data_IF_160941308715
#
_entry.id   IF_160941308715
#
_cell.length_a   1.000
_cell.length_b   1.000
_cell.length_c   1.000
_cell.angle_alpha   90.00
_cell.angle_beta   90.00
_cell.angle_gamma   90.00
#
_symmetry.space_group_name_H-M   'P 1'
#
loop_
_entity.id
_entity.type
_entity.pdbx_description
1 polymer ?
#
# COMPACT_ATOMS: atom_id res chain seq x y z
N UNK A 1 -4.16 -18.93 6.95
CA UNK A 1 -3.98 -17.47 6.67
C UNK A 1 -5.30 -18.01 5.73
N UNK A 2 -6.16 -16.74 6.17
CA UNK A 2 -7.52 -16.60 5.10
C UNK A 2 -6.91 -16.03 3.67
N UNK A 3 -7.20 -16.34 2.21
CA UNK A 3 -6.76 -15.89 1.29
C UNK A 3 -7.60 -14.55 1.66
N UNK A 4 -8.51 -13.82 1.70
CA UNK A 4 -8.62 -12.61 2.25
C UNK A 4 -7.41 -11.95 2.25
N UNK A 5 -7.35 -12.68 3.65
CA UNK A 5 -5.90 -11.24 4.68
C UNK A 5 -5.29 -11.64 3.75
N UNK A 6 -4.82 -12.46 2.72
CA UNK A 6 -3.22 -12.60 2.03
C UNK A 6 -3.42 -11.11 1.19
N UNK A 7 -4.53 -11.20 0.51
CA UNK A 7 -4.68 -10.92 -1.12
C UNK A 7 -4.51 -9.54 -0.22
N UNK A 8 -5.27 -8.98 0.88
CA UNK A 8 -5.14 -7.70 1.17
C UNK A 8 -3.88 -7.19 1.93
N UNK A 9 -3.07 -8.03 2.63
CA UNK A 9 -1.60 -7.48 3.05
C UNK A 9 -1.05 -7.62 1.48
N UNK A 10 -0.61 -8.39 0.33
CA UNK A 10 -0.05 -8.66 -0.80
C UNK A 10 -0.73 -6.71 -1.26
N UNK A 11 -1.14 -6.40 -1.42
CA UNK A 11 -2.18 -5.18 -1.67
C UNK A 11 -1.13 -4.08 -0.95
N UNK A 12 -1.49 -4.02 0.68
CA UNK A 12 -0.78 -3.40 1.67
C UNK A 12 1.25 -3.03 1.23
N UNK A 13 1.71 -4.47 0.93
CA UNK A 13 3.19 -4.09 0.58
C UNK A 13 2.81 -3.60 -0.91
N UNK A 14 2.43 -3.81 -2.09
CA UNK A 14 2.38 -3.47 -3.36
C UNK A 14 2.33 -1.24 -3.19
N UNK A 15 1.39 -0.82 -2.20
CA UNK A 15 0.98 0.36 -2.09
C UNK A 15 2.35 0.95 -1.20
N UNK A 16 2.73 0.30 -0.33
CA UNK A 16 3.88 0.65 0.66
C UNK A 16 5.19 0.35 -0.53
N UNK A 17 5.31 -0.52 -1.47
CA UNK A 17 6.56 -0.02 -2.32
C UNK A 17 6.21 0.64 -3.17
N UNK A 18 5.37 1.15 -4.12
CA UNK A 18 5.01 2.50 -4.43
C UNK A 18 5.11 3.24 -4.19
N UNK A 19 4.80 3.91 -3.36
CA UNK A 19 4.88 5.03 -2.72
C UNK A 19 6.55 5.00 -2.75
N UNK A 20 7.74 3.93 -2.08
CA UNK A 20 8.94 4.06 -1.96
C UNK A 20 9.14 4.55 -3.14
N UNK A 21 8.99 3.90 -4.42
CA UNK A 21 9.32 3.81 -5.44
C UNK A 21 9.26 5.56 -6.09
N UNK A 22 8.26 5.97 -5.75
CA UNK A 22 7.60 7.40 -5.97
C UNK A 22 8.96 8.56 -5.35
N UNK A 23 8.68 8.24 -4.07
CA UNK A 23 9.65 9.51 -3.27
C UNK A 23 11.24 9.15 -3.61
N UNK A 24 11.74 7.90 -4.02
CA UNK A 24 12.84 7.88 -4.43
C UNK A 24 12.80 8.63 -5.94
N UNK A 25 12.03 8.64 -7.11
CA UNK A 25 11.95 9.22 -7.95
C UNK A 25 11.75 10.81 -8.12
N UNK A 26 10.80 11.15 -6.98
CA UNK A 26 10.76 12.69 -6.67
C UNK A 26 12.33 13.32 -6.26
N UNK A 27 13.25 12.28 -5.18
CA UNK A 27 14.54 12.56 -5.02
C UNK A 27 15.17 13.27 -6.13
N UNK A 28 15.55 11.91 -6.88
CA UNK A 28 16.11 12.17 -7.79
C UNK A 28 15.99 13.60 -9.17
N UNK A 29 14.27 13.38 -9.28
CA UNK A 29 14.54 15.12 -9.97
C UNK A 29 13.98 16.17 -9.02
N UNK A 30 14.02 16.49 -7.74
CA UNK A 30 13.81 17.00 -6.94
C UNK A 30 15.77 17.85 -6.72
N UNK A 31 16.23 16.73 -6.67
CA UNK A 31 17.69 16.52 -5.77
C UNK A 31 17.66 17.20 -4.63
N UNK A 32 16.39 16.93 -3.23
CA UNK A 32 16.13 17.15 -2.30
C UNK A 32 15.68 15.93 -1.43
N UNK A 33 17.13 15.88 -0.46
CA UNK A 33 16.68 14.26 -0.07
C UNK A 33 15.55 14.56 0.90
N UNK A 34 14.43 13.93 1.63
CA UNK A 34 13.69 13.60 2.48
C UNK A 34 14.41 12.20 3.72
N UNK A 35 14.11 13.00 4.09
CA UNK A 35 14.44 12.02 5.77
C UNK A 35 14.06 10.92 6.23
N UNK A 36 15.21 9.72 6.62
CA UNK A 36 14.69 8.07 6.18
C UNK A 36 13.56 8.02 7.22
N UNK A 37 13.38 8.40 8.52
CA UNK A 37 12.45 8.36 9.33
C UNK A 37 10.78 8.72 8.71
N UNK A 38 11.08 9.53 7.94
CA UNK A 38 9.66 10.45 7.46
C UNK A 38 9.66 9.33 6.07
N UNK A 39 10.04 8.99 5.32
CA UNK A 39 9.91 7.85 4.03
C UNK A 39 9.26 6.79 4.85
N UNK A 40 9.91 5.95 5.67
CA UNK A 40 9.52 5.05 6.34
C UNK A 40 8.60 5.24 7.22
N UNK A 41 7.89 5.97 7.89
CA UNK A 41 6.55 6.30 8.54
C UNK A 41 5.35 6.57 7.67
N UNK A 42 5.33 6.99 6.45
CA UNK A 42 5.05 6.97 5.54
C UNK A 42 4.16 6.22 4.44
N UNK A 43 5.68 4.96 3.91
CA UNK A 43 5.65 4.03 3.70
C UNK A 43 4.61 3.07 4.23
N UNK A 44 4.81 2.80 5.65
CA UNK A 44 3.89 2.03 6.78
C UNK A 44 2.10 2.31 6.98
N UNK A 45 2.58 4.01 6.54
CA UNK A 45 1.26 4.59 6.39
C UNK A 45 0.05 4.26 5.37
N UNK A 46 1.10 4.41 4.20
CA UNK A 46 0.18 3.62 2.86
C UNK A 46 0.00 2.66 2.78
N UNK A 47 0.75 0.98 2.80
CA UNK A 47 0.83 0.38 3.10
C UNK A 47 -0.38 -0.47 4.37
N UNK A 48 -0.47 0.07 5.21
CA UNK A 48 -1.76 0.08 6.54
C UNK A 48 -2.89 0.34 5.43
N UNK A 49 -3.09 1.93 4.99
CA UNK A 49 -4.01 1.99 4.47
C UNK A 49 -4.45 1.28 3.23
N UNK A 50 -3.38 0.89 2.50
CA UNK A 50 -3.81 0.28 1.43
C UNK A 50 -4.21 -1.29 1.79
N UNK A 51 -3.68 -2.08 2.83
CA UNK A 51 -4.50 -3.01 3.06
C UNK A 51 -5.82 -3.22 3.76
N UNK A 52 -5.74 -1.89 4.69
CA UNK A 52 -7.22 -1.84 5.52
C UNK A 52 -8.48 -1.32 4.35
N UNK A 53 -7.96 -0.72 2.76
CA UNK A 53 -8.99 -0.52 1.98
C UNK A 53 -9.00 -1.76 1.28
N UNK A 54 -8.30 -2.59 1.08
CA UNK A 54 -8.26 -3.46 0.15
C UNK A 54 -9.53 -4.79 0.53
N UNK A 55 -9.03 -4.81 1.93
CA UNK A 55 -9.93 -5.44 2.71
C UNK A 55 -11.04 -5.55 2.99
N UNK A 56 -11.36 -4.13 3.14
CA UNK A 56 -13.04 -3.56 3.27
C UNK A 56 -13.58 -3.71 1.65
N UNK A 57 -13.34 -3.10 0.84
CA UNK A 57 -13.45 -3.39 -0.44
C UNK A 57 -13.77 -4.68 -1.50
N UNK A 58 -13.08 -5.70 -0.76
CA UNK A 58 -13.24 -7.19 -1.42
C UNK A 58 -14.80 -7.73 -1.26
N UNK A 59 -15.52 -7.48 0.16
CA UNK A 59 -17.05 -7.99 0.26
C UNK A 59 -17.80 -6.78 -0.88
N UNK A 60 -17.25 -5.90 -1.07
CA UNK A 60 -18.47 -4.86 -1.95
C UNK A 60 -18.03 -5.27 -3.45
N UNK A 61 -16.74 -5.97 -3.36
CA UNK A 61 -16.47 -6.06 -5.28
C UNK A 61 -16.86 -7.53 -5.86
N UNK A 62 -16.69 -8.79 -4.72
CA UNK A 62 -16.74 -10.07 -5.08
C UNK A 62 -17.86 -10.93 -4.37
N UNK A 63 -18.65 -9.59 -3.38
CA UNK A 63 -20.23 -10.17 -2.73
C UNK A 63 -21.34 -10.46 -3.49
N UNK A 64 -21.42 -9.78 -4.78
CA UNK A 64 -22.11 -10.37 -5.66
C UNK A 64 -21.80 -11.57 -6.77
N UNK A 65 -20.48 -12.59 -6.24
CA UNK A 65 -20.39 -13.53 -6.91
C UNK A 65 -20.74 -14.21 -6.03
N UNK A 66 -22.13 -14.75 -5.84
CA UNK A 66 -23.19 -15.59 -5.42
C UNK A 66 -23.55 -17.15 -5.91
N UNK A 67 -23.15 -18.14 -6.06
CA UNK A 67 -23.23 -19.10 -7.15
C UNK A 67 -25.20 -19.24 -7.24
#
# INVERSE_FOLDING_TARGET
MDPRTKASLLWGVVGGLAFLVLIQGYELLAGVPVSIPAKAGVAVAVGVGATLTSYRMQPRLFGNESP
#
